data_IF_058147373053
#
_entry.id   IF_058147373053
#
_cell.length_a   1.000
_cell.length_b   1.000
_cell.length_c   1.000
_cell.angle_alpha   90.00
_cell.angle_beta   90.00
_cell.angle_gamma   90.00
#
_symmetry.space_group_name_H-M   'P 1'
#
loop_
_entity.id
_entity.type
_entity.pdbx_description
1 polymer ?
#
# COMPACT_ATOMS: atom_id res chain seq x y z
N UNK A 1 22.30 -6.98 -5.05
CA UNK A 1 22.45 -5.34 -4.33
C UNK A 1 21.61 -6.28 -2.87
N UNK A 2 22.59 -6.69 -2.05
CA UNK A 2 21.82 -6.61 -0.73
C UNK A 2 21.07 -5.38 -0.02
N UNK A 3 19.30 -5.36 0.21
CA UNK A 3 18.80 -4.30 0.20
C UNK A 3 19.16 -4.12 1.83
N UNK A 4 19.67 -3.14 2.32
CA UNK A 4 19.35 -2.99 3.94
C UNK A 4 18.00 -3.44 4.76
N UNK A 5 16.83 -3.69 4.18
CA UNK A 5 15.89 -4.43 4.39
C UNK A 5 15.91 -6.01 3.97
N UNK A 6 17.02 -6.74 3.70
CA UNK A 6 16.84 -8.24 3.26
C UNK A 6 17.47 -8.88 4.74
N UNK A 7 17.88 -7.96 5.86
CA UNK A 7 18.24 -8.51 7.45
C UNK A 7 17.07 -8.47 8.04
N UNK A 8 16.03 -7.90 7.77
CA UNK A 8 14.58 -7.63 8.30
C UNK A 8 14.26 -9.09 8.68
N UNK A 9 13.55 -9.93 9.41
CA UNK A 9 13.01 -11.08 9.56
C UNK A 9 11.73 -10.68 8.73
N UNK A 10 11.75 -12.02 7.96
CA UNK A 10 10.41 -12.21 7.14
C UNK A 10 9.15 -12.05 7.63
N UNK A 11 8.88 -12.17 9.21
CA UNK A 11 8.01 -12.13 10.28
C UNK A 11 7.69 -10.84 10.17
N UNK A 12 8.92 -10.09 10.60
CA UNK A 12 8.81 -8.59 10.61
C UNK A 12 8.02 -7.78 9.31
N UNK A 13 8.15 -8.37 8.77
CA UNK A 13 7.79 -7.78 7.12
C UNK A 13 6.12 -7.82 7.04
N UNK A 14 5.54 -9.20 7.60
CA UNK A 14 4.50 -9.72 7.06
C UNK A 14 3.70 -8.93 8.11
N UNK A 15 4.01 -8.96 9.18
CA UNK A 15 3.56 -8.23 10.42
C UNK A 15 3.02 -6.81 10.47
N UNK A 16 4.26 -5.85 9.85
CA UNK A 16 4.09 -4.29 8.89
C UNK A 16 3.43 -4.48 7.77
N UNK A 17 3.46 -5.47 6.93
CA UNK A 17 2.78 -5.03 6.06
C UNK A 17 1.13 -5.25 6.53
N UNK A 18 0.65 -6.15 7.11
CA UNK A 18 -0.25 -6.45 7.43
C UNK A 18 -0.87 -5.26 8.45
N UNK A 19 -0.49 -4.84 9.26
CA UNK A 19 -1.01 -3.43 9.88
C UNK A 19 -1.10 -1.86 9.22
N UNK A 20 -0.10 -1.97 8.50
CA UNK A 20 -0.32 -0.72 7.33
C UNK A 20 -1.41 -0.60 6.17
N UNK A 21 -1.44 -2.40 5.82
CA UNK A 21 -1.86 -2.24 4.08
C UNK A 21 -3.11 -3.29 4.51
N UNK A 22 -3.03 -3.75 5.89
CA UNK A 22 -3.90 -4.96 6.17
C UNK A 22 -5.66 -4.94 5.64
N UNK A 23 -6.00 -3.41 5.79
CA UNK A 23 -7.63 -3.34 5.93
C UNK A 23 -7.68 -2.89 3.83
N UNK A 24 -6.74 -2.04 3.55
CA UNK A 24 -6.80 -2.36 2.04
C UNK A 24 -6.80 -4.01 1.54
N UNK A 25 -5.90 -4.70 2.14
CA UNK A 25 -6.01 -5.74 1.26
C UNK A 25 -7.30 -6.74 1.19
N UNK A 26 -7.69 -6.45 2.76
CA UNK A 26 -9.25 -7.30 2.92
C UNK A 26 -10.62 -6.69 1.84
N UNK A 27 -10.45 -5.51 1.47
CA UNK A 27 -11.45 -4.65 0.77
C UNK A 27 -11.90 -5.45 -0.73
N UNK A 28 -11.57 -6.90 -0.90
CA UNK A 28 -11.77 -7.86 -1.90
C UNK A 28 -11.46 -6.95 -3.28
N UNK A 29 -12.12 -7.27 -4.57
CA UNK A 29 -11.18 -6.91 -5.80
C UNK A 29 -11.20 -5.74 -6.27
N UNK A 30 -11.44 -4.64 -5.20
CA UNK A 30 -11.12 -3.30 -5.44
C UNK A 30 -9.70 -3.21 -4.19
N UNK A 31 -9.19 -3.84 -3.81
CA UNK A 31 -8.29 -3.84 -3.23
C UNK A 31 -6.61 -3.31 -4.21
N UNK A 32 -6.85 -4.77 -5.47
CA UNK A 32 -5.40 -4.45 -5.86
C UNK A 32 -5.32 -3.10 -6.90
N UNK A 33 -6.99 -1.85 -7.05
CA UNK A 33 -7.26 -0.48 -8.16
C UNK A 33 -6.63 -0.20 -6.66
N UNK A 34 -6.78 0.11 -5.59
CA UNK A 34 -6.42 0.99 -4.58
C UNK A 34 -5.05 0.85 -4.24
N UNK A 35 -4.76 -0.15 -4.17
CA UNK A 35 -3.16 -0.36 -4.24
C UNK A 35 -2.12 -0.27 -5.03
N UNK A 36 -2.83 -0.34 -6.70
CA UNK A 36 -2.02 0.45 -7.73
C UNK A 36 -2.32 1.91 -7.53
N UNK A 37 -3.21 2.69 -7.68
CA UNK A 37 -3.63 3.87 -7.10
C UNK A 37 -2.35 5.04 -5.59
N UNK A 38 -2.55 3.51 -5.12
CA UNK A 38 -1.13 4.45 -3.69
C UNK A 38 0.28 3.97 -4.09
N UNK A 39 0.42 3.27 -4.71
CA UNK A 39 2.04 2.81 -5.57
C UNK A 39 2.02 4.20 -6.51
N UNK A 40 1.07 4.25 -7.26
CA UNK A 40 1.60 5.85 -8.43
C UNK A 40 1.31 6.94 -7.85
N UNK A 41 0.39 7.12 -6.89
CA UNK A 41 0.36 8.25 -5.89
C UNK A 41 1.92 8.48 -5.07
N UNK A 42 2.40 7.59 -4.66
CA UNK A 42 3.33 7.44 -3.96
C UNK A 42 4.86 7.81 -4.78
N UNK A 43 4.82 7.21 -6.20
CA UNK A 43 5.64 7.58 -7.12
C UNK A 43 5.56 8.66 -7.63
N UNK A 44 4.70 9.31 -7.62
CA UNK A 44 4.26 10.40 -7.86
C UNK A 44 5.16 11.38 -7.31
N UNK A 45 5.34 11.46 -6.14
CA UNK A 45 5.57 11.87 -4.81
C UNK A 45 4.52 13.34 -4.22
N UNK A 46 3.51 12.10 -4.41
CA UNK A 46 2.03 12.69 -3.72
C UNK A 46 1.41 14.02 -4.58
N UNK A 47 1.90 13.86 -6.11
CA UNK A 47 1.48 14.77 -6.73
C UNK A 47 0.10 14.52 -7.61
N UNK A 48 -1.02 14.60 -6.80
CA UNK A 48 -2.00 14.25 -7.51
C UNK A 48 -1.94 14.48 -9.06
N UNK A 49 -1.89 15.82 -9.44
CA UNK A 49 -2.22 16.03 -11.06
C UNK A 49 -1.43 14.86 -12.03
N UNK A 50 -0.31 14.38 -11.78
CA UNK A 50 0.71 13.81 -12.03
C UNK A 50 0.51 12.20 -11.91
N UNK A 51 -0.08 11.52 -10.62
CA UNK A 51 -0.98 10.65 -10.53
C UNK A 51 -1.68 10.31 -11.50
N UNK A 52 -2.78 11.25 -11.20
CA UNK A 52 -4.06 11.15 -12.30
C UNK A 52 -3.96 11.04 -13.72
N UNK A 53 -2.92 11.36 -14.09
CA UNK A 53 -1.85 11.75 -15.76
C UNK A 53 -1.92 10.14 -15.76
N UNK A 54 -0.75 9.39 -14.87
CA UNK A 54 -0.16 8.03 -14.89
C UNK A 54 -1.32 7.15 -14.82
N UNK A 55 -2.17 7.43 -13.91
CA UNK A 55 -3.50 6.05 -13.96
C UNK A 55 -4.53 6.29 -15.32
N UNK A 56 -4.44 7.20 -15.61
CA UNK A 56 -5.53 7.97 -16.63
C UNK A 56 -6.62 7.92 -16.29
N UNK A 57 -6.76 8.45 -15.40
CA UNK A 57 -8.36 8.74 -14.31
C UNK A 57 -7.80 10.27 -14.18
N UNK A 58 -9.41 10.70 -14.04
CA UNK A 58 -9.59 12.37 -13.69
C UNK A 58 -9.20 12.60 -12.52
N UNK A 59 -8.76 13.96 -11.92
CA UNK A 59 -7.75 14.56 -10.82
C UNK A 59 -9.38 14.21 -9.38
N UNK A 60 -10.71 14.30 -9.91
CA UNK A 60 -11.33 13.93 -9.00
C UNK A 60 -11.55 12.67 -8.61
N UNK A 61 -11.69 11.77 -9.94
CA UNK A 61 -11.72 10.24 -9.46
C UNK A 61 -10.30 9.69 -8.74
N UNK A 62 -9.24 10.52 -8.98
CA UNK A 62 -8.18 10.23 -8.20
C UNK A 62 -8.54 10.75 -6.67
N UNK A 63 -8.90 11.62 -6.65
CA UNK A 63 -9.19 12.03 -4.98
C UNK A 63 -9.93 11.83 -4.02
N UNK A 64 -11.09 11.53 -5.01
CA UNK A 64 -11.80 10.10 -4.01
C UNK A 64 -11.58 8.58 -3.57
N UNK A 65 -10.60 7.98 -4.67
CA UNK A 65 -9.80 6.53 -4.30
C UNK A 65 -9.18 7.54 -3.13
N UNK A 66 -7.98 8.41 -2.85
CA UNK A 66 -6.93 8.63 -1.82
C UNK A 66 -7.86 9.08 -0.62
N UNK A 67 -8.92 9.43 -0.97
CA UNK A 67 -10.09 10.11 0.78
C UNK A 67 -10.47 8.53 0.99
N UNK A 68 -10.73 7.20 -0.25
CA UNK A 68 -11.41 6.27 0.94
C UNK A 68 -9.97 5.43 1.05
N UNK A 69 -9.03 5.65 0.30
CA UNK A 69 -7.56 5.28 0.76
C UNK A 69 -7.37 5.71 2.57
N UNK A 70 -7.26 6.70 2.63
CA UNK A 70 -7.23 7.71 3.98
C UNK A 70 -8.41 6.66 4.84
N UNK A 71 -9.54 6.78 4.44
CA UNK A 71 -10.68 6.30 5.20
C UNK A 71 -10.23 4.59 5.68
N UNK A 72 -9.93 3.81 5.13
CA UNK A 72 -9.85 2.42 4.99
C UNK A 72 -7.90 2.33 6.02
N UNK A 73 -7.10 2.92 5.40
CA UNK A 73 -5.91 2.90 6.48
C UNK A 73 -5.72 3.92 7.97
N UNK A 74 -6.58 4.75 7.86
CA UNK A 74 -6.97 5.49 9.07
C UNK A 74 -5.79 6.80 9.13
N UNK A 75 -5.51 7.05 7.95
CA UNK A 75 -4.38 7.83 8.40
C UNK A 75 -4.10 9.01 7.00
N UNK A 76 -3.44 9.93 6.95
CA UNK A 76 -3.44 11.27 6.49
C UNK A 76 -2.29 10.68 5.92
N UNK A 77 -2.44 10.87 4.11
CA UNK A 77 -1.68 10.72 3.03
C UNK A 77 -0.48 11.84 2.65
N UNK A 78 -0.75 12.91 3.37
CA UNK A 78 0.42 14.12 3.74
C UNK A 78 1.12 13.66 4.47
N UNK A 79 0.73 13.27 6.12
CA UNK A 79 2.09 13.22 7.02
C UNK A 79 3.69 12.35 6.08
N UNK A 80 4.66 12.84 6.46
CA UNK A 80 5.60 12.01 6.20
C UNK A 80 5.76 11.12 6.65
N UNK A 81 5.75 11.01 7.42
CA UNK A 81 5.41 9.41 8.44
C UNK A 81 4.69 8.25 7.84
N UNK A 82 3.64 8.81 7.62
CA UNK A 82 2.72 8.05 6.46
C UNK A 82 3.12 7.81 5.76
N UNK A 83 3.75 8.37 4.40
CA UNK A 83 4.06 8.17 3.74
C UNK A 83 5.17 7.87 3.70
N UNK A 84 6.62 7.61 4.44
CA UNK A 84 7.33 6.60 4.53
C UNK A 84 7.02 4.95 4.68
N UNK A 85 6.37 4.72 6.16
CA UNK A 85 5.70 3.59 6.41
C UNK A 85 5.23 2.71 5.51
N UNK A 86 3.93 4.20 4.67
CA UNK A 86 3.32 3.03 2.90
C UNK A 86 4.26 2.73 2.36
N UNK A 87 5.24 3.58 2.12
CA UNK A 87 6.36 3.47 1.32
C UNK A 87 7.04 1.93 1.24
N UNK A 88 7.19 1.85 2.49
CA UNK A 88 7.81 0.49 3.37
C UNK A 88 7.05 -0.92 3.02
N UNK A 89 5.73 -0.23 3.43
CA UNK A 89 5.00 -1.59 3.49
C UNK A 89 5.06 -1.94 2.31
N UNK A 90 4.61 -1.12 1.17
CA UNK A 90 4.12 -1.22 -0.54
C UNK A 90 5.47 -2.32 -0.90
N UNK A 91 6.92 -1.64 -0.29
CA UNK A 91 8.45 -2.55 -0.50
C UNK A 91 8.49 -3.99 -0.33
N UNK A 92 8.38 -4.04 1.11
CA UNK A 92 7.74 -5.37 1.64
C UNK A 92 6.50 -6.42 0.75
N UNK A 93 5.26 -5.47 0.75
CA UNK A 93 4.86 -6.41 0.10
C UNK A 93 5.25 -7.19 -1.17
N UNK A 94 5.71 -6.24 -2.06
CA UNK A 94 6.36 -6.31 -2.94
C UNK A 94 7.54 -7.85 -3.25
N UNK A 95 8.21 -7.53 -2.14
CA UNK A 95 9.36 -8.55 -2.00
C UNK A 95 8.65 -9.91 -1.51
N UNK A 96 7.65 -10.61 -2.06
CA UNK A 96 7.08 -11.55 -1.80
C UNK A 96 6.51 -12.19 -0.32
N UNK A 97 6.00 -11.22 0.22
CA UNK A 97 4.90 -11.81 1.65
C UNK A 97 3.74 -12.22 0.63
N UNK A 98 3.65 -13.18 0.03
CA UNK A 98 2.72 -13.80 -0.59
C UNK A 98 2.60 -15.35 0.10
N UNK A 99 3.56 -15.74 0.60
CA UNK A 99 3.63 -17.48 1.00
C UNK A 99 2.78 -17.77 2.56
N UNK A 100 2.29 -16.67 3.07
CA UNK A 100 2.32 -18.09 4.43
C UNK A 100 0.40 -17.78 5.03
N UNK A 101 -0.46 -17.44 4.29
CA UNK A 101 -1.71 -16.90 4.59
C UNK A 101 -2.88 -18.08 4.36
N UNK A 102 -2.73 -18.99 3.88
CA UNK A 102 -3.18 -19.99 2.62
C UNK A 102 -3.33 -21.16 3.63
N UNK A 103 -2.92 -21.11 5.32
CA UNK A 103 -2.78 -22.77 5.88
C UNK A 103 -3.57 -22.66 7.36
N UNK A 104 -4.41 -21.94 7.83
CA UNK A 104 -5.17 -21.75 8.82
C UNK A 104 -6.53 -21.84 9.14
N UNK A 105 -7.27 -22.02 7.90
CA UNK A 105 -9.27 -22.10 8.03
C UNK A 105 -9.16 -23.80 7.87
N UNK A 106 -8.23 -24.93 7.86
CA UNK A 106 -8.74 -26.09 7.80
C UNK A 106 -8.17 -26.79 9.10
N UNK A 107 -9.27 -26.61 10.30
CA UNK A 107 -9.01 -26.94 11.92
C UNK A 107 -10.78 -27.47 12.09
#
# INVERSE_FOLDING_TARGET
>A
MTSLFDTIPTSVRTTFVREKLGALLKNGPYSRELLWTLQVYLDCNGQVREAAKRLYVHRNTLAYRLERLQDLLGCDLKELDTIIDLRLALDFYRDGVEDEEGREDDA
#
